data_IF_992283263073
#
_entry.id   IF_992283263073
#
_cell.length_a   1.000
_cell.length_b   1.000
_cell.length_c   1.000
_cell.angle_alpha   90.00
_cell.angle_beta   90.00
_cell.angle_gamma   90.00
#
_symmetry.space_group_name_H-M   'P 1'
#
loop_
_entity.id
_entity.type
_entity.pdbx_description
1 polymer ?
#
# COMPACT_ATOMS: atom_id res chain seq x y z
N UNK A 1 16.53 -3.48 -27.38
CA UNK A 1 16.35 -2.41 -26.56
C UNK A 1 16.08 -3.86 -25.09
N UNK A 2 16.76 -4.01 -24.39
CA UNK A 2 16.68 -5.25 -23.09
C UNK A 2 15.20 -4.80 -22.61
N UNK A 3 14.60 -5.86 -22.47
CA UNK A 3 13.24 -5.62 -21.92
C UNK A 3 13.43 -5.56 -20.25
N UNK A 4 12.69 -4.29 -19.82
CA UNK A 4 12.57 -3.83 -18.64
C UNK A 4 11.55 -5.01 -17.61
N UNK A 5 12.10 -4.58 -16.18
CA UNK A 5 11.32 -5.28 -15.36
C UNK A 5 10.14 -5.69 -15.30
N UNK A 6 9.16 -5.15 -14.86
CA UNK A 6 7.86 -5.20 -15.30
C UNK A 6 7.26 -5.41 -17.09
N UNK A 7 8.01 -4.69 -17.88
CA UNK A 7 7.12 -5.58 -19.00
C UNK A 7 6.32 -6.39 -19.81
N UNK A 8 4.95 -5.83 -19.56
CA UNK A 8 3.99 -6.82 -20.14
C UNK A 8 2.99 -7.02 -19.37
N UNK A 9 3.33 -6.33 -17.71
CA UNK A 9 2.36 -6.25 -16.64
C UNK A 9 1.27 -5.11 -16.86
N UNK A 10 0.44 -5.49 -16.26
CA UNK A 10 -0.19 -4.48 -16.05
C UNK A 10 -1.03 -4.47 -14.60
N UNK A 11 -0.65 -3.11 -13.85
CA UNK A 11 -0.71 -2.77 -12.09
C UNK A 11 -1.70 -2.13 -11.98
N UNK A 12 -2.43 -1.92 -11.25
CA UNK A 12 -3.60 -1.59 -10.54
C UNK A 12 -3.11 -1.10 -9.17
N UNK A 13 -3.35 0.18 -8.96
CA UNK A 13 -3.04 1.00 -7.42
C UNK A 13 -4.02 1.92 -6.81
N UNK A 14 -4.89 1.38 -5.73
CA UNK A 14 -5.98 2.02 -4.82
C UNK A 14 -5.28 3.27 -4.69
N UNK A 15 -5.99 4.41 -4.33
CA UNK A 15 -5.02 5.64 -4.19
C UNK A 15 -3.67 5.94 -4.64
N UNK A 16 -4.12 5.97 -5.89
CA UNK A 16 -2.69 6.00 -6.76
C UNK A 16 -2.29 7.50 -6.87
N UNK A 17 -3.15 8.62 -6.52
CA UNK A 17 -3.26 9.80 -6.84
C UNK A 17 -2.08 10.69 -6.17
N UNK A 18 -1.45 10.32 -4.97
CA UNK A 18 -0.71 10.99 -4.53
C UNK A 18 0.26 10.42 -3.09
N UNK A 19 1.04 10.75 -2.67
CA UNK A 19 2.19 10.24 -1.58
C UNK A 19 2.66 8.41 -2.09
N UNK A 20 2.45 8.04 -1.39
CA UNK A 20 3.09 6.19 -1.96
C UNK A 20 2.43 5.72 -2.86
N UNK A 21 1.06 6.04 -3.28
CA UNK A 21 0.60 5.51 -4.48
C UNK A 21 1.24 5.84 -5.96
N UNK A 22 0.94 7.41 -5.92
CA UNK A 22 1.73 7.89 -7.18
C UNK A 22 3.06 7.61 -7.38
N UNK A 23 4.11 7.24 -6.05
CA UNK A 23 5.34 6.60 -5.83
C UNK A 23 5.11 5.20 -6.85
N UNK A 24 4.75 4.26 -6.25
CA UNK A 24 4.33 2.51 -6.60
C UNK A 24 4.44 3.31 -8.39
N UNK A 25 3.44 4.18 -8.92
CA UNK A 25 2.52 4.21 -10.12
C UNK A 25 3.92 4.56 -11.10
N UNK A 26 4.08 5.66 -10.34
CA UNK A 26 5.89 6.00 -11.46
C UNK A 26 7.21 5.21 -11.58
N UNK A 27 7.46 4.36 -10.34
CA UNK A 27 8.45 3.94 -10.30
C UNK A 27 8.58 2.59 -11.34
N UNK A 28 7.21 1.61 -10.92
CA UNK A 28 6.24 0.44 -12.26
C UNK A 28 6.52 1.26 -13.57
N UNK A 29 5.75 2.20 -13.64
CA UNK A 29 5.83 2.64 -15.13
C UNK A 29 7.08 2.70 -15.81
N UNK A 30 8.40 3.34 -15.15
CA UNK A 30 9.91 3.23 -15.46
C UNK A 30 10.15 2.14 -15.69
N UNK A 31 9.60 1.18 -14.93
CA UNK A 31 9.85 -0.38 -14.68
C UNK A 31 9.32 -0.81 -15.97
N UNK A 32 8.61 -0.35 -16.93
CA UNK A 32 8.03 -0.62 -17.70
C UNK A 32 5.93 -1.46 -18.05
N UNK A 33 5.62 -1.03 -16.31
CA UNK A 33 4.39 -1.67 -16.27
C UNK A 33 3.70 -0.57 -16.97
N UNK A 34 2.54 -1.63 -17.93
CA UNK A 34 0.97 -0.69 -17.63
C UNK A 34 0.40 -0.33 -16.34
N UNK A 35 -0.08 1.25 -16.05
CA UNK A 35 -0.64 1.64 -14.85
C UNK A 35 -2.06 1.91 -15.09
N UNK A 36 -2.75 1.27 -13.91
CA UNK A 36 -4.05 1.82 -13.62
C UNK A 36 -4.54 2.66 -12.25
N UNK A 37 -4.14 3.79 -12.11
CA UNK A 37 -4.71 4.60 -11.01
C UNK A 37 -5.82 4.72 -10.72
N UNK A 38 -6.62 4.89 -9.29
CA UNK A 38 -7.72 4.75 -8.73
C UNK A 38 -7.33 5.70 -7.58
N UNK A 39 -8.48 6.37 -7.53
CA UNK A 39 -9.15 7.13 -6.05
C UNK A 39 -10.22 8.21 -6.42
N UNK A 40 -10.72 8.65 -5.22
CA UNK A 40 -12.33 9.98 -5.40
C UNK A 40 -12.08 10.83 -5.72
N UNK A 41 -10.74 11.30 -6.18
CA UNK A 41 -10.12 12.81 -6.66
C UNK A 41 -9.79 13.11 -7.97
N UNK A 42 -10.64 12.92 -9.16
CA UNK A 42 -10.17 12.54 -10.35
C UNK A 42 -8.77 13.48 -10.83
N UNK A 43 -8.68 14.99 -10.13
CA UNK A 43 -7.40 15.58 -10.68
C UNK A 43 -5.70 14.93 -10.40
N UNK A 44 -6.01 14.32 -8.94
CA UNK A 44 -5.01 13.81 -8.74
C UNK A 44 -4.59 12.50 -9.76
N UNK A 45 -5.55 11.60 -9.42
CA UNK A 45 -5.06 10.36 -10.63
C UNK A 45 -4.58 10.53 -12.05
N UNK A 46 -5.48 11.69 -12.72
CA UNK A 46 -5.38 12.07 -13.82
C UNK A 46 -4.18 12.51 -14.30
N UNK A 47 -3.17 13.18 -13.20
CA UNK A 47 -1.88 13.74 -13.10
C UNK A 47 -0.89 12.59 -13.12
N UNK A 48 -1.29 11.76 -12.11
CA UNK A 48 0.19 10.70 -11.80
C UNK A 48 -0.26 10.03 -13.32
N UNK A 49 -1.53 9.32 -13.72
CA UNK A 49 -1.70 8.43 -15.35
C UNK A 49 -0.59 9.50 -16.41
N UNK A 50 -0.92 10.78 -16.39
CA UNK A 50 -0.54 11.44 -17.11
C UNK A 50 1.33 11.39 -17.43
N UNK A 51 1.78 11.35 -16.10
CA UNK A 51 3.36 11.17 -16.02
C UNK A 51 3.67 9.84 -16.44
N UNK A 52 3.51 9.04 -15.99
CA UNK A 52 3.30 7.62 -16.30
C UNK A 52 3.15 7.56 -17.80
N UNK A 53 2.27 8.23 -18.89
CA UNK A 53 2.34 7.83 -20.16
C UNK A 53 3.29 9.04 -20.49
N UNK A 54 3.92 9.98 -20.09
CA UNK A 54 5.35 10.52 -20.33
C UNK A 54 6.16 9.73 -19.88
N UNK A 55 6.19 8.38 -19.40
CA UNK A 55 7.27 7.74 -19.27
C UNK A 55 7.35 6.81 -20.42
N UNK A 56 6.44 6.37 -20.92
CA UNK A 56 6.06 5.93 -22.84
C UNK A 56 5.83 4.24 -22.08
N UNK A 57 4.45 4.42 -21.31
CA UNK A 57 3.95 3.04 -20.73
C UNK A 57 2.15 3.69 -21.16
N UNK A 58 1.23 2.72 -21.09
CA UNK A 58 0.17 2.72 -20.79
C UNK A 58 -0.09 3.02 -19.52
N UNK A 59 -1.50 4.04 -19.38
CA UNK A 59 -1.44 4.28 -18.24
C UNK A 59 -3.26 4.90 -18.62
N UNK A 60 -4.28 4.50 -17.09
CA UNK A 60 -5.58 4.99 -17.13
C UNK A 60 -5.83 5.57 -15.23
N UNK A 61 -6.63 6.24 -15.43
CA UNK A 61 -7.36 6.70 -14.41
C UNK A 61 -8.74 6.99 -14.24
N UNK A 62 -9.20 6.29 -13.11
CA UNK A 62 -10.92 5.79 -13.05
C UNK A 62 -10.56 7.09 -11.54
N UNK A 63 -12.09 7.60 -11.18
CA UNK A 63 -12.39 8.03 -10.02
C UNK A 63 -13.35 6.59 -9.56
N UNK A 64 -12.92 6.19 -8.48
CA UNK A 64 -13.29 4.95 -7.54
C UNK A 64 -13.76 5.43 -5.99
N UNK A 65 -14.83 5.21 -5.83
CA UNK A 65 -14.39 4.85 -3.98
C UNK A 65 -14.36 3.56 -3.78
N UNK A 66 -13.11 2.80 -3.10
CA UNK A 66 -13.12 1.12 -3.12
C UNK A 66 -14.01 1.00 -1.95
N UNK A 67 -15.12 1.84 -1.40
CA UNK A 67 -16.24 1.13 -0.59
C UNK A 67 -17.28 0.59 -1.64
N UNK A 68 -17.47 1.16 -2.89
CA UNK A 68 -18.33 0.66 -3.39
C UNK A 68 -18.28 -0.79 -4.18
N UNK A 69 -18.02 -2.04 -3.69
CA UNK A 69 -17.61 -3.15 -5.05
C UNK A 69 -18.14 -2.97 -6.10
N UNK A 70 -19.36 -2.30 -6.52
CA UNK A 70 -19.82 -2.45 -7.88
C UNK A 70 -19.08 -1.54 -9.25
N UNK A 71 -18.94 -0.30 -8.07
CA UNK A 71 -17.87 0.66 -8.38
C UNK A 71 -15.86 0.02 -9.21
N UNK A 72 -15.95 -0.72 -8.30
CA UNK A 72 -14.67 -1.53 -8.02
C UNK A 72 -14.40 -2.68 -9.07
N UNK A 73 -15.79 -3.43 -9.39
CA UNK A 73 -15.72 -4.29 -10.18
C UNK A 73 -15.82 -3.70 -11.70
N UNK A 74 -16.64 -2.49 -11.81
CA UNK A 74 -16.34 -2.01 -13.26
C UNK A 74 -15.41 -1.55 -13.60
N UNK A 75 -14.56 -1.09 -12.71
CA UNK A 75 -13.19 -0.35 -12.41
C UNK A 75 -12.00 -1.27 -13.34
N UNK A 76 -12.10 -2.91 -12.52
CA UNK A 76 -11.16 -3.94 -12.91
C UNK A 76 -12.05 -4.36 -14.79
N UNK A 77 -12.86 -4.10 -14.74
CA UNK A 77 -13.64 -4.63 -15.91
C UNK A 77 -12.80 -3.16 -17.21
N UNK A 78 -12.79 -1.94 -17.32
CA UNK A 78 -12.59 -1.65 -17.67
C UNK A 78 -10.85 -1.66 -17.85
N UNK A 79 -10.07 -1.47 -16.99
CA UNK A 79 -8.84 -1.67 -16.78
C UNK A 79 -8.25 -3.00 -17.88
N UNK A 80 -9.26 -3.94 -17.50
CA UNK A 80 -9.12 -5.60 -18.60
C UNK A 80 -9.50 -4.86 -19.92
N UNK A 81 -10.23 -4.19 -20.67
CA UNK A 81 -10.41 -4.22 -21.66
C UNK A 81 -9.29 -3.15 -22.34
N UNK A 82 -9.48 -1.81 -21.36
CA UNK A 82 -8.07 -1.08 -21.97
C UNK A 82 -6.77 -1.36 -21.85
N UNK A 83 -6.16 -1.93 -21.14
CA UNK A 83 -4.88 -1.72 -20.55
C UNK A 83 -4.45 -3.61 -20.97
N UNK A 84 -5.30 -4.56 -20.94
CA UNK A 84 -5.23 -5.91 -20.47
C UNK A 84 -5.28 -6.57 -19.43
N UNK A 85 -5.31 -7.78 -19.04
CA UNK A 85 -5.65 -8.73 -18.32
C UNK A 85 -4.88 -8.14 -17.25
N UNK A 86 -5.16 -7.93 -16.03
CA UNK A 86 -4.98 -7.56 -14.52
C UNK A 86 -3.45 -8.34 -14.03
N UNK A 87 -2.39 -8.32 -13.93
CA UNK A 87 -1.68 -8.89 -13.63
C UNK A 87 -1.11 -8.82 -11.86
N UNK A 88 -0.87 -7.33 -11.67
CA UNK A 88 -0.65 -6.77 -10.49
C UNK A 88 -1.56 -6.22 -9.72
N UNK A 89 -2.06 -6.02 -8.32
CA UNK A 89 -2.07 -5.22 -7.93
C UNK A 89 -1.98 -4.58 -6.64
N UNK A 90 -1.91 -3.21 -6.18
CA UNK A 90 -1.34 -2.57 -4.95
C UNK A 90 -2.71 -1.94 -4.27
N UNK A 91 -3.15 -2.56 -2.86
CA UNK A 91 -4.02 -1.87 -2.23
C UNK A 91 -3.54 -0.91 -1.41
N UNK A 92 -3.56 0.32 -2.12
CA UNK A 92 -2.97 1.20 -0.93
C UNK A 92 -4.37 2.47 -0.24
N UNK A 93 -5.18 2.08 -1.37
CA UNK A 93 -6.14 3.59 -0.51
C UNK A 93 -6.60 3.31 0.79
N UNK A 94 -6.17 4.08 1.76
CA UNK A 94 -6.42 4.15 2.98
C UNK A 94 -7.01 5.56 4.14
N UNK A 95 -7.55 5.75 5.07
CA UNK A 95 -8.14 6.90 5.29
C UNK A 95 -7.29 6.70 7.24
N UNK A 96 -7.24 7.56 7.68
CA UNK A 96 -6.89 7.61 8.94
C UNK A 96 -6.71 9.27 9.58
N UNK A 97 -7.41 9.19 10.67
CA UNK A 97 -7.42 10.20 11.83
C UNK A 97 -6.58 9.84 13.28
N UNK A 98 -6.46 11.56 14.01
CA UNK A 98 -6.47 10.38 15.50
C UNK A 98 -7.66 11.22 15.81
N UNK A 99 -8.14 10.29 17.40
CA UNK A 99 -9.56 10.00 17.49
C UNK A 99 -8.90 9.22 18.71
N UNK A 100 -9.04 9.71 20.25
CA UNK A 100 -9.18 8.90 21.32
C UNK A 100 -10.43 7.86 21.51
N UNK A 101 -10.01 6.69 21.65
CA UNK A 101 -11.11 5.39 21.32
C UNK A 101 -12.32 5.74 21.83
N UNK A 102 -12.62 6.32 22.99
CA UNK A 102 -13.71 6.14 23.94
C UNK A 102 -14.48 7.75 22.98
N UNK A 103 -14.17 8.10 22.44
CA UNK A 103 -14.76 9.52 21.48
C UNK A 103 -15.15 9.20 19.93
N UNK A 104 -14.36 8.47 19.55
CA UNK A 104 -14.51 7.65 18.40
C UNK A 104 -16.11 7.21 17.82
N UNK A 105 -16.59 8.15 16.89
CA UNK A 105 -17.91 7.44 16.64
C UNK A 105 -18.04 6.53 16.07
N UNK A 106 -19.18 5.78 15.85
CA UNK A 106 -19.60 4.58 15.44
C UNK A 106 -19.53 5.13 13.23
N UNK A 107 -19.54 6.17 12.63
CA UNK A 107 -19.12 6.49 11.47
C UNK A 107 -17.94 6.69 11.31
N UNK A 108 -17.22 7.55 12.69
CA UNK A 108 -15.42 7.53 12.13
C UNK A 108 -14.65 5.95 11.85
N UNK A 109 -15.48 5.13 12.66
CA UNK A 109 -14.95 3.69 12.71
C UNK A 109 -14.90 3.23 11.75
N UNK A 110 -16.87 3.19 11.49
CA UNK A 110 -17.37 2.61 9.37
C UNK A 110 -16.38 3.00 8.80
N UNK A 111 -15.91 4.46 8.58
CA UNK A 111 -15.43 5.35 7.09
C UNK A 111 -14.06 4.20 7.29
N UNK A 112 -13.23 3.87 8.14
CA UNK A 112 -11.94 3.54 8.06
C UNK A 112 -11.78 1.91 7.41
N UNK A 113 -12.76 1.74 8.32
CA UNK A 113 -13.05 -0.07 8.62
C UNK A 113 -13.28 -0.82 6.56
N UNK A 114 -14.38 -0.17 6.36
CA UNK A 114 -14.76 0.53 5.23
C UNK A 114 -13.97 0.95 3.76
N UNK A 115 -13.04 1.93 3.63
CA UNK A 115 -12.02 1.64 3.09
C UNK A 115 -11.09 0.99 3.14
N UNK A 116 -10.64 0.90 4.31
CA UNK A 116 -9.01 -0.24 4.72
C UNK A 116 -8.93 -1.73 4.41
N UNK A 117 -10.39 -2.42 4.85
CA UNK A 117 -10.80 -3.61 5.19
C UNK A 117 -11.19 -3.90 4.23
N UNK A 118 -12.54 -3.61 4.24
CA UNK A 118 -13.60 -3.83 3.07
C UNK A 118 -13.17 -3.36 1.45
N UNK A 119 -12.61 -2.09 1.71
CA UNK A 119 -12.31 -1.66 0.20
C UNK A 119 -10.40 -2.65 -0.41
N UNK A 120 -9.78 -2.92 0.68
CA UNK A 120 -9.19 -4.34 0.07
C UNK A 120 -9.77 -5.78 -0.11
N UNK A 121 -10.11 -5.94 0.40
CA UNK A 121 -11.26 -6.65 -0.07
C UNK A 121 -11.77 -7.09 -1.18
N UNK A 122 -12.65 -5.86 -1.50
CA UNK A 122 -13.57 -5.87 -3.15
C UNK A 122 -12.08 -5.97 -4.05
N UNK A 123 -11.56 -5.08 -3.68
CA UNK A 123 -10.24 -5.04 -4.83
C UNK A 123 -9.65 -6.53 -5.02
N UNK A 124 -8.81 -6.81 -3.95
CA UNK A 124 -8.40 -7.95 -4.56
C UNK A 124 -9.30 -8.96 -4.83
N UNK A 125 -10.55 -9.40 -4.41
CA UNK A 125 -10.96 -10.37 -4.92
C UNK A 125 -11.53 -10.07 -6.72
N UNK A 126 -12.08 -9.00 -6.74
CA UNK A 126 -12.18 -8.59 -8.28
C UNK A 126 -10.95 -9.11 -9.00
N UNK A 127 -9.99 -8.37 -9.09
CA UNK A 127 -8.61 -8.90 -9.58
C UNK A 127 -8.17 -10.23 -9.55
N UNK A 128 -8.58 -10.93 -8.34
CA UNK A 128 -8.11 -12.46 -7.94
C UNK A 128 -8.45 -12.90 -8.88
N UNK A 129 -10.08 -12.78 -9.11
CA UNK A 129 -11.26 -13.70 -9.76
C UNK A 129 -10.63 -13.31 -11.65
N UNK A 130 -10.56 -12.30 -11.97
CA UNK A 130 -9.56 -12.39 -13.76
C UNK A 130 -8.26 -13.09 -13.62
N UNK A 131 -7.20 -12.59 -12.72
CA UNK A 131 -6.26 -13.71 -12.60
C UNK A 131 -6.32 -15.14 -12.75
N UNK A 132 -7.11 -15.94 -11.93
CA UNK A 132 -7.81 -17.27 -12.12
C UNK A 132 -8.43 -17.24 -13.61
N UNK A 133 -9.19 -16.23 -13.52
CA UNK A 133 -10.15 -17.17 -14.64
C UNK A 133 -9.32 -16.70 -16.12
N UNK A 134 -8.39 -15.93 -15.88
CA UNK A 134 -7.42 -16.04 -17.08
C UNK A 134 -6.06 -16.71 -16.91
N UNK A 135 -6.32 -18.00 -16.15
CA UNK A 135 -5.10 -18.72 -16.08
C UNK A 135 -3.57 -18.33 -15.65
N UNK A 136 -3.56 -17.04 -15.63
CA UNK A 136 -1.84 -16.73 -15.20
C UNK A 136 -1.04 -16.20 -14.01
N UNK A 137 -1.89 -16.43 -13.47
CA UNK A 137 -1.67 -15.98 -11.55
C UNK A 137 -1.58 -14.24 -11.78
N UNK A 138 -0.41 -13.86 -10.67
CA UNK A 138 -0.37 -12.66 -10.61
C UNK A 138 -0.14 -12.41 -8.91
N UNK A 139 -0.05 -10.92 -8.87
CA UNK A 139 0.68 -10.63 -7.71
C UNK A 139 -0.30 -9.25 -6.75
N UNK A 140 -0.30 -9.82 -5.58
CA UNK A 140 -1.25 -8.59 -4.53
C UNK A 140 -0.54 -8.37 -3.65
N UNK A 141 -0.08 -7.07 -3.58
CA UNK A 141 0.67 -6.22 -2.33
C UNK A 141 -0.55 -5.15 -1.45
N UNK A 142 -0.44 -5.51 -0.20
CA UNK A 142 -1.34 -4.36 0.68
C UNK A 142 -0.36 -3.76 1.34
N UNK A 143 -0.89 -2.85 1.49
CA UNK A 143 0.03 -1.60 2.26
C UNK A 143 -1.03 -1.64 3.46
N UNK A 144 0.21 -1.70 4.82
CA UNK A 144 -0.64 -1.50 5.86
C UNK A 144 0.57 -0.93 6.74
N UNK A 145 0.53 -1.09 7.88
CA UNK A 145 1.48 -0.23 9.02
C UNK A 145 2.34 -1.20 10.38
N UNK A 146 2.83 -0.90 10.60
CA UNK A 146 3.43 -1.67 12.03
C UNK A 146 2.55 -1.91 13.31
N UNK A 147 1.96 -1.39 13.23
CA UNK A 147 0.50 -1.24 14.41
C UNK A 147 -0.38 -1.91 13.97
N UNK A 148 0.00 -2.81 12.75
CA UNK A 148 -1.31 -3.88 12.54
C UNK A 148 -1.01 -4.95 13.30
N UNK A 149 -0.34 -5.12 14.19
CA UNK A 149 0.69 -5.85 15.40
C UNK A 149 0.55 -5.51 17.08
N UNK A 150 1.09 -4.08 17.07
CA UNK A 150 1.28 -3.41 17.87
C UNK A 150 0.28 -2.65 18.69
N UNK A 151 -0.47 -2.22 18.00
CA UNK A 151 -1.67 -1.53 18.34
C UNK A 151 -0.91 -0.26 18.16
N UNK A 152 -1.73 1.30 18.24
CA UNK A 152 -1.47 2.37 18.32
C UNK A 152 -2.17 3.05 18.94
N UNK A 153 -1.72 4.20 20.09
CA UNK A 153 -2.80 5.08 20.35
C UNK A 153 -3.54 5.78 19.42
N UNK A 154 -5.00 6.26 19.84
CA UNK A 154 -5.52 7.10 18.79
C UNK A 154 -5.97 7.12 17.48
N UNK A 155 -5.46 5.91 17.04
CA UNK A 155 -5.98 5.62 15.66
C UNK A 155 -6.48 3.71 15.84
N UNK A 156 -7.53 3.82 17.15
CA UNK A 156 -8.11 2.25 17.20
C UNK A 156 -8.65 1.85 15.80
N UNK A 157 -9.48 2.46 14.80
CA UNK A 157 -9.88 2.02 13.80
C UNK A 157 -8.92 1.80 12.67
N UNK A 158 -8.03 2.37 12.93
CA UNK A 158 -6.92 2.27 11.69
C UNK A 158 -6.21 0.74 11.86
N UNK A 159 -5.64 0.70 13.33
CA UNK A 159 -4.78 -0.47 13.92
C UNK A 159 -5.65 -1.81 13.85
N UNK A 160 -6.76 -1.57 13.95
CA UNK A 160 -7.68 -2.84 14.03
C UNK A 160 -8.02 -3.02 11.97
N UNK A 161 -8.31 -2.09 11.10
CA UNK A 161 -8.48 -2.54 9.81
C UNK A 161 -7.30 -3.24 9.28
N UNK A 162 -5.94 -2.83 9.75
CA UNK A 162 -4.77 -2.84 9.00
C UNK A 162 -4.26 -4.52 9.79
N UNK A 163 -4.69 -4.41 11.38
CA UNK A 163 -4.79 -6.27 11.51
C UNK A 163 -5.40 -7.44 10.71
N UNK A 164 -7.32 -6.70 10.45
CA UNK A 164 -7.51 -6.91 9.59
C UNK A 164 -7.45 -7.69 8.03
N UNK A 165 -6.73 -6.66 7.60
CA UNK A 165 -5.77 -6.81 6.13
C UNK A 165 -4.46 -7.77 6.32
N UNK A 166 -3.71 -7.84 7.68
CA UNK A 166 -2.70 -8.55 8.14
C UNK A 166 -3.19 -9.89 7.38
N UNK A 167 -4.30 -10.34 8.41
CA UNK A 167 -4.96 -11.80 8.27
C UNK A 167 -5.35 -12.31 7.46
N UNK A 168 -5.91 -10.91 6.06
CA UNK A 168 -6.47 -11.47 5.13
C UNK A 168 -5.81 -11.67 4.29
N UNK A 169 -4.63 -11.16 4.44
CA UNK A 169 -3.09 -11.43 3.43
C UNK A 169 -2.80 -12.83 3.55
N UNK A 170 -2.90 -13.11 4.84
CA UNK A 170 -2.11 -14.64 5.27
C UNK A 170 -3.22 -15.85 4.33
N UNK A 171 -4.86 -15.50 4.79
CA UNK A 171 -5.80 -16.19 4.41
C UNK A 171 -5.95 -16.42 2.84
N UNK A 172 -6.05 -15.26 1.91
CA UNK A 172 -5.49 -15.35 0.96
C UNK A 172 -5.15 -15.59 -0.37
N UNK A 173 -3.45 -15.75 0.72
CA UNK A 173 -2.10 -16.41 0.18
C UNK A 173 -2.31 -17.82 -0.20
N UNK A 174 -2.98 -18.58 1.03
CA UNK A 174 -3.10 -20.07 1.14
C UNK A 174 -4.36 -20.30 0.38
N UNK A 175 -5.13 -19.81 0.07
CA UNK A 175 -6.20 -19.75 -0.55
C UNK A 175 -6.09 -19.95 -2.27
N UNK A 176 -5.27 -18.71 -2.76
CA UNK A 176 -5.06 -18.52 -4.26
C UNK A 176 -4.12 -18.94 -4.62
N UNK A 177 -3.39 -19.43 -3.44
CA UNK A 177 -1.69 -19.98 -4.48
C UNK A 177 -1.83 -21.28 -5.59
N UNK A 178 -3.15 -21.97 -5.32
CA UNK A 178 -3.32 -23.36 -6.57
C UNK A 178 -3.41 -22.13 -7.65
N UNK A 179 -4.11 -21.02 -7.50
CA UNK A 179 -4.27 -20.06 -8.72
C UNK A 179 -3.23 -19.66 -9.81
N UNK A 180 -1.80 -20.08 -8.58
CA UNK A 180 -0.59 -18.83 -8.84
C UNK A 180 -0.58 -17.32 -8.48
N UNK A 181 -0.98 -16.74 -7.45
CA UNK A 181 -1.74 -15.84 -7.34
C UNK A 181 -1.16 -15.48 -5.62
N UNK A 182 0.43 -14.61 -5.23
CA UNK A 182 0.61 -14.25 -4.41
C UNK A 182 0.23 -13.12 -3.52
N UNK A 183 0.30 -13.36 -2.41
CA UNK A 183 -0.52 -12.63 -1.98
C UNK A 183 0.27 -11.86 -0.42
N UNK A 184 0.89 -10.79 -0.63
CA UNK A 184 2.08 -10.61 0.65
C UNK A 184 1.52 -8.51 1.15
N UNK A 185 2.45 -8.47 2.33
CA UNK A 185 2.38 -6.94 2.89
C UNK A 185 3.64 -6.14 3.04
N UNK A 186 3.38 -4.57 2.54
CA UNK A 186 4.58 -4.16 3.32
C UNK A 186 4.19 -3.43 4.48
N UNK A 187 4.98 -2.70 5.06
CA UNK A 187 4.18 -2.08 6.71
C UNK A 187 5.39 -1.36 6.40
N UNK A 188 4.73 0.18 6.08
CA UNK A 188 5.84 1.10 5.95
C UNK A 188 5.58 1.71 7.63
N UNK A 189 7.04 2.58 7.80
CA UNK A 189 7.33 3.34 9.13
C UNK A 189 6.48 4.75 9.07
N UNK A 190 6.40 5.54 9.72
CA UNK A 190 6.22 7.01 9.97
C UNK A 190 7.27 7.50 8.31
N UNK A 191 6.30 8.07 8.02
CA UNK A 191 6.58 8.53 6.37
C UNK A 191 6.37 10.25 6.64
N UNK A 192 7.51 10.91 5.77
CA UNK A 192 7.12 12.37 5.96
C UNK A 192 6.79 12.91 4.37
N UNK A 193 5.51 12.40 4.80
CA UNK A 193 4.81 12.97 3.23
C UNK A 193 3.95 14.40 3.73
N UNK A 194 3.78 15.16 2.35
CA UNK A 194 3.42 16.65 2.79
C UNK A 194 1.20 16.61 3.35
N UNK A 195 0.79 15.00 3.22
CA UNK A 195 -0.30 15.02 3.97
C UNK A 195 -0.02 14.05 5.29
N UNK A 196 0.96 13.59 5.58
CA UNK A 196 1.39 12.76 7.20
C UNK A 196 1.93 13.83 7.99
N UNK A 197 2.54 14.72 7.07
CA UNK A 197 3.19 15.88 8.06
C UNK A 197 2.57 16.46 8.88
N UNK A 198 1.38 16.86 7.94
CA UNK A 198 0.44 18.02 8.90
C UNK A 198 -0.52 17.76 9.84
N UNK A 199 -0.98 16.45 9.44
CA UNK A 199 -1.87 15.68 10.49
C UNK A 199 -1.27 15.36 11.72
N UNK A 200 -0.14 14.41 11.65
CA UNK A 200 0.78 13.70 12.40
C UNK A 200 1.82 14.25 13.40
N UNK A 201 2.36 15.77 12.53
CA UNK A 201 3.41 15.82 13.15
C UNK A 201 3.88 17.37 12.94
N UNK A 202 2.66 17.93 14.16
CA UNK A 202 2.07 19.17 13.99
C UNK A 202 3.56 20.40 14.46
N UNK A 203 4.46 19.67 15.00
CA UNK A 203 5.50 20.72 15.34
C UNK A 203 6.97 20.04 15.45
N UNK A 204 8.00 21.09 14.70
CA UNK A 204 9.35 20.36 15.40
C UNK A 204 9.40 19.22 16.48
N UNK A 205 8.95 19.68 17.93
CA UNK A 205 9.51 19.26 18.89
C UNK A 205 9.12 17.41 18.72
N UNK A 206 7.78 17.74 18.16
CA UNK A 206 7.16 16.19 17.69
C UNK A 206 7.84 15.28 16.64
N UNK A 207 8.07 15.99 15.63
CA UNK A 207 8.86 15.22 14.70
C UNK A 207 10.25 14.96 15.33
N UNK A 208 10.53 15.86 15.80
CA UNK A 208 12.36 15.11 17.13
C UNK A 208 11.88 14.07 17.64
N UNK A 209 10.98 14.11 18.45
CA UNK A 209 10.91 12.98 19.34
C UNK A 209 10.18 11.79 18.62
N UNK A 210 9.96 11.63 17.52
CA UNK A 210 9.13 10.80 16.54
C UNK A 210 10.46 10.27 16.23
N UNK A 211 11.21 11.24 15.75
CA UNK A 211 12.97 10.27 14.89
C UNK A 211 13.72 9.55 15.64
N UNK A 212 13.62 10.24 17.30
CA UNK A 212 14.49 9.41 18.65
C UNK A 212 13.91 7.93 18.32
N UNK A 213 12.69 8.02 18.27
CA UNK A 213 12.02 6.76 18.29
C UNK A 213 12.18 5.49 17.39
N UNK A 214 13.21 6.12 16.54
CA UNK A 214 13.59 5.38 15.17
C UNK A 214 14.76 5.21 15.38
N UNK A 215 15.79 3.50 15.50
CA UNK A 215 16.54 3.15 15.55
C UNK A 215 17.39 3.93 14.64
N UNK A 216 16.75 3.80 13.39
CA UNK A 216 17.46 4.25 11.83
C UNK A 216 17.81 5.86 11.75
N UNK A 217 17.39 6.66 12.85
CA UNK A 217 17.64 7.81 13.21
C UNK A 217 16.65 8.99 11.98
N UNK A 218 15.61 8.58 11.11
CA UNK A 218 14.92 9.12 10.25
C UNK A 218 13.77 8.50 10.38
N UNK A 219 12.93 9.28 9.42
CA UNK A 219 11.78 8.70 8.84
C UNK A 219 11.65 7.85 7.37
N UNK A 220 10.91 7.07 7.43
CA UNK A 220 10.64 6.20 6.24
C UNK A 220 10.83 7.01 5.14
N UNK A 221 11.30 6.60 3.96
CA UNK A 221 11.29 7.39 2.40
C UNK A 221 10.50 6.70 1.96
N UNK A 222 9.97 7.60 0.87
CA UNK A 222 8.80 7.10 -0.13
C UNK A 222 9.88 5.89 -1.15
N UNK A 223 10.97 6.27 -1.51
CA UNK A 223 11.35 4.97 -2.12
C UNK A 223 12.12 3.79 -1.28
N UNK A 224 12.15 3.65 0.20
CA UNK A 224 12.48 2.56 1.38
C UNK A 224 11.23 1.48 0.92
N UNK A 225 10.16 2.47 1.07
CA UNK A 225 9.07 1.47 0.78
C UNK A 225 8.83 0.84 -0.85
N UNK A 226 9.09 1.78 -1.78
CA UNK A 226 9.02 1.49 -3.04
C UNK A 226 10.13 0.46 -3.84
N UNK A 227 10.95 0.30 -2.98
CA UNK A 227 11.93 -0.78 -3.39
C UNK A 227 11.33 -1.95 -2.84
N UNK A 228 10.98 -1.98 -1.56
CA UNK A 228 10.53 -2.73 -0.80
C UNK A 228 9.22 -3.96 -1.64
N UNK A 229 8.62 -3.01 -2.14
CA UNK A 229 6.99 -3.15 -2.63
C UNK A 229 7.63 -3.89 -4.53
N UNK A 230 8.70 -2.76 -4.97
CA UNK A 230 8.88 -3.62 -6.12
C UNK A 230 9.41 -5.01 -5.83
N UNK A 231 10.51 -5.27 -5.05
CA UNK A 231 10.86 -6.72 -4.75
C UNK A 231 9.73 -7.85 -4.84
N UNK A 232 8.60 -7.37 -3.78
CA UNK A 232 7.88 -8.17 -3.48
C UNK A 232 6.75 -8.01 -4.96
N UNK A 233 6.35 -7.16 -5.32
CA UNK A 233 5.55 -8.06 -7.12
C UNK A 233 6.70 -8.43 -7.96
N UNK A 234 7.99 -8.33 -7.94
CA UNK A 234 8.94 -9.11 -9.10
C UNK A 234 8.93 -10.33 -9.33
N UNK A 235 9.40 -10.89 -9.83
CA UNK A 235 9.57 -12.41 -9.85
C UNK A 235 10.53 -13.05 -8.99
N UNK A 236 11.85 -12.24 -8.62
CA UNK A 236 12.70 -12.20 -7.39
C UNK A 236 12.26 -12.88 -5.98
N UNK A 237 10.87 -12.75 -5.88
CA UNK A 237 10.15 -12.86 -4.77
C UNK A 237 9.21 -14.11 -5.09
N UNK A 238 9.20 -14.87 -5.91
CA UNK A 238 8.57 -16.02 -6.38
C UNK A 238 7.88 -16.50 -5.48
N UNK A 239 8.53 -16.89 -4.69
CA UNK A 239 8.51 -17.95 -3.68
C UNK A 239 8.17 -17.17 -2.40
N UNK A 240 7.78 -16.27 -2.37
CA UNK A 240 7.20 -15.57 -0.97
C UNK A 240 5.53 -15.30 -1.02
N UNK A 241 5.04 -15.68 -0.31
CA UNK A 241 3.34 -15.37 -0.13
C UNK A 241 2.92 -15.87 1.11
N UNK A 242 2.15 -14.71 1.97
CA UNK A 242 1.56 -14.42 2.90
C UNK A 242 2.48 -13.96 3.87
N UNK A 243 3.47 -13.68 3.94
CA UNK A 243 4.46 -12.43 4.31
C UNK A 243 4.32 -10.98 4.24
N UNK A 244 5.19 -10.11 5.61
CA UNK A 244 5.19 -9.09 5.71
C UNK A 244 6.27 -8.41 5.50
N UNK A 245 6.54 -7.69 4.39
CA UNK A 245 8.08 -6.73 5.15
C UNK A 245 7.61 -5.36 5.71
N UNK A 246 8.22 -5.43 6.48
CA UNK A 246 8.19 -3.98 7.19
C UNK A 246 9.23 -3.19 7.60
N UNK A 247 9.18 -2.11 6.75
CA UNK A 247 9.88 -0.86 5.91
C UNK A 247 9.52 0.14 7.75
N UNK A 248 10.52 0.30 8.32
CA UNK A 248 10.01 1.17 9.29
C UNK A 248 11.45 1.56 10.30
N UNK A 249 12.84 1.32 9.82
CA UNK A 249 13.99 1.35 10.51
C UNK A 249 14.35 0.98 12.16
N UNK A 250 13.32 0.20 12.06
CA UNK A 250 13.48 -0.92 13.90
C UNK A 250 12.31 -0.01 14.44
N UNK A 251 11.53 1.17 14.44
CA UNK A 251 10.23 1.65 15.17
C UNK A 251 9.84 0.58 15.22
N UNK A 252 8.92 -0.22 15.35
CA UNK A 252 8.31 -0.97 15.72
C UNK A 252 9.00 -1.69 16.83
N UNK A 253 10.10 -2.64 16.72
CA UNK A 253 11.13 -3.57 17.53
C UNK A 253 11.43 -2.84 18.59
N UNK A 254 11.42 -1.01 18.79
CA UNK A 254 12.34 -0.14 19.99
C UNK A 254 11.79 0.40 21.03
N UNK A 255 10.86 -0.92 21.73
CA UNK A 255 10.12 -0.76 23.00
C UNK A 255 11.10 -1.43 23.68
N UNK A 256 11.65 -1.60 23.85
CA UNK A 256 12.38 -2.08 24.82
C UNK A 256 13.21 -1.37 26.14
N UNK A 257 13.22 -2.41 26.92
CA UNK A 257 14.47 -1.64 28.32
C UNK A 257 15.22 -0.99 27.94
N UNK A 258 16.43 -1.08 27.35
CA UNK A 258 17.05 -0.31 26.41
C UNK A 258 17.34 0.35 25.64
N UNK A 259 16.27 0.60 25.61
CA UNK A 259 15.96 1.61 24.23
C UNK A 259 17.00 2.58 23.53
N UNK A 260 17.51 3.27 25.11
CA UNK A 260 18.10 4.56 24.81
C UNK A 260 19.69 4.47 25.98
N UNK A 261 19.80 3.33 25.76
CA UNK A 261 21.46 2.90 26.27
C UNK A 261 22.00 2.73 25.02
N UNK A 262 23.18 3.90 25.18
CA UNK A 262 24.24 3.47 23.84
C UNK A 262 25.01 2.74 23.94
N UNK A 263 24.98 1.50 23.21
CA UNK A 263 25.91 0.84 22.79
C UNK A 263 27.52 0.90 22.63
N UNK A 264 27.54 2.27 22.09
CA UNK A 264 28.77 2.88 21.78
C UNK A 264 28.70 4.29 21.23
N UNK A 265 29.63 4.62 21.48
CA UNK A 265 29.78 6.69 20.95
C UNK A 265 29.25 6.41 19.41
N UNK A 266 28.48 6.87 18.69
CA UNK A 266 28.36 6.99 17.20
C UNK A 266 29.94 7.88 17.14
N UNK A 267 30.07 7.10 16.21
CA UNK A 267 31.17 7.94 15.26
C UNK A 267 30.83 8.82 14.39
#
# INVERSE_FOLDING_TARGET
MTAREFDNTVVLITGGGTGMGAAFALELARAGAAIAVCGRRPEPIAAVAEECRGLGVRALATSVDVRDPVAVEAWVAEVAAELGAPTHLINNAAGNFLCPAIDLSPNGWRTVIEIVLNGTFYCSSSVAKRMRDGGHGGVILNVIASYAWTGNPLTAHSAAAKAGVLNLAKTLAVEWAPYGIRVNCVAPGPLDTAGAASALFPTPEVREKMIDEIPAGRFTRLEDVVEAARFLLSDRSSYITGDCITVDGGQSLSKGMFRHTPLSPRR
#
